data_IF_644325147070
#
_entry.id   IF_644325147070
#
_cell.length_a   1.000
_cell.length_b   1.000
_cell.length_c   1.000
_cell.angle_alpha   90.00
_cell.angle_beta   90.00
_cell.angle_gamma   90.00
#
_symmetry.space_group_name_H-M   'P 1'
#
loop_
_entity.id
_entity.type
_entity.pdbx_description
1 polymer ?
#
# COMPACT_ATOMS: atom_id res chain seq x y z
N UNK A 1 -8.68 20.56 7.96
CA UNK A 1 -7.96 19.93 7.20
C UNK A 1 -6.94 18.59 8.35
N UNK A 2 -6.96 17.42 8.22
CA UNK A 2 -6.27 16.63 8.36
C UNK A 2 -4.97 16.60 8.20
N UNK A 3 -3.92 16.81 9.54
CA UNK A 3 -2.53 17.37 9.26
C UNK A 3 -2.16 16.46 9.73
N UNK A 4 -0.81 15.86 8.89
CA UNK A 4 0.16 14.53 9.66
C UNK A 4 1.50 15.19 10.36
N UNK A 5 2.11 14.62 11.62
CA UNK A 5 3.51 15.14 11.82
C UNK A 5 4.26 13.92 11.75
N UNK A 6 5.12 13.58 10.23
CA UNK A 6 5.89 12.49 9.97
C UNK A 6 7.32 12.72 10.74
N UNK A 7 7.97 12.07 11.45
CA UNK A 7 9.16 12.08 11.28
C UNK A 7 10.32 10.85 10.86
N UNK A 8 11.12 10.87 9.91
CA UNK A 8 11.84 9.97 9.78
C UNK A 8 12.75 8.85 11.49
N UNK A 9 12.14 7.29 11.57
CA UNK A 9 13.16 6.52 12.33
C UNK A 9 14.47 7.28 12.62
N UNK A 10 14.06 7.45 14.37
CA UNK A 10 15.22 8.04 15.18
C UNK A 10 16.69 7.05 14.80
N UNK A 11 17.82 7.73 14.60
CA UNK A 11 18.62 6.58 14.18
C UNK A 11 19.70 6.48 15.15
N UNK A 12 19.54 6.79 16.62
CA UNK A 12 20.13 7.06 17.72
C UNK A 12 20.44 5.36 18.16
N UNK A 13 19.07 4.27 17.86
CA UNK A 13 20.24 3.07 18.27
C UNK A 13 20.26 2.55 16.87
N UNK A 14 21.04 3.06 16.17
CA UNK A 14 21.13 1.89 14.90
C UNK A 14 22.26 1.13 15.12
N UNK A 15 23.34 2.03 15.19
CA UNK A 15 24.18 1.11 15.97
C UNK A 15 24.64 -0.11 16.62
N UNK A 16 23.91 -0.04 17.90
CA UNK A 16 23.13 -1.25 18.76
C UNK A 16 22.59 -2.07 18.34
N UNK A 17 21.07 -2.05 17.33
CA UNK A 17 20.78 -2.91 16.67
C UNK A 17 21.81 -3.56 15.20
N UNK A 18 23.03 -3.36 15.06
CA UNK A 18 24.04 -3.70 13.68
C UNK A 18 25.04 -4.53 14.62
N UNK A 19 25.25 -4.01 15.87
CA UNK A 19 26.14 -4.69 16.59
C UNK A 19 25.26 -6.13 17.21
N UNK A 20 24.06 -5.58 17.69
CA UNK A 20 23.14 -7.14 18.01
C UNK A 20 22.94 -8.15 17.23
N UNK A 21 22.58 -7.79 15.67
CA UNK A 21 22.64 -8.45 14.26
C UNK A 21 24.07 -9.03 14.42
N UNK A 22 24.88 -8.37 14.12
CA UNK A 22 25.87 -8.75 13.56
C UNK A 22 26.65 -9.96 14.85
N UNK A 23 26.39 -10.01 16.13
CA UNK A 23 26.39 -10.78 17.25
C UNK A 23 25.66 -12.05 17.55
N UNK A 24 24.61 -12.07 16.82
CA UNK A 24 24.05 -13.45 16.45
C UNK A 24 24.98 -14.56 16.20
N UNK A 25 24.87 -15.48 16.62
CA UNK A 25 25.87 -16.96 15.75
C UNK A 25 25.18 -16.69 15.02
N UNK A 26 25.68 -16.68 13.35
CA UNK A 26 25.97 -16.56 12.34
C UNK A 26 27.21 -15.31 11.37
N UNK A 27 27.55 -16.00 10.37
CA UNK A 27 28.35 -14.79 9.59
C UNK A 27 28.10 -14.18 9.37
N UNK A 28 28.42 -12.73 9.65
CA UNK A 28 28.59 -10.94 9.36
C UNK A 28 27.87 -11.23 7.95
N UNK A 29 26.28 -10.66 8.10
CA UNK A 29 25.31 -10.47 6.71
C UNK A 29 24.54 -11.45 6.06
N UNK A 30 24.99 -12.71 6.22
CA UNK A 30 24.37 -13.93 5.77
C UNK A 30 23.13 -14.14 5.76
N UNK A 31 22.45 -13.56 6.57
CA UNK A 31 21.31 -13.62 6.35
C UNK A 31 20.13 -12.23 5.50
N UNK A 32 21.49 -11.45 4.98
CA UNK A 32 20.98 -10.52 4.18
C UNK A 32 19.78 -9.48 4.46
N UNK A 33 18.59 -9.89 3.97
CA UNK A 33 17.36 -8.74 3.58
C UNK A 33 16.16 -9.22 5.14
N UNK A 34 16.85 -10.04 5.47
CA UNK A 34 15.83 -10.66 7.18
C UNK A 34 16.47 -9.35 7.81
N UNK A 35 18.41 -9.16 8.04
CA UNK A 35 19.16 -8.25 8.97
C UNK A 35 19.08 -6.76 8.12
N UNK A 36 18.29 -6.54 7.11
CA UNK A 36 17.84 -5.28 7.01
C UNK A 36 16.38 -4.82 7.16
N UNK A 37 15.43 -6.28 7.92
CA UNK A 37 14.12 -5.84 7.63
C UNK A 37 14.23 -5.55 9.35
N UNK A 38 14.89 -6.33 10.01
CA UNK A 38 14.85 -6.04 11.70
C UNK A 38 15.52 -5.08 12.15
N UNK A 39 16.51 -4.42 10.99
CA UNK A 39 17.18 -3.39 11.67
C UNK A 39 16.37 -2.32 10.96
N UNK A 40 15.34 -2.08 10.38
CA UNK A 40 14.21 -1.24 9.82
C UNK A 40 13.50 -0.81 11.14
N UNK A 41 12.76 -2.58 11.46
CA UNK A 41 11.45 -2.78 12.54
C UNK A 41 12.05 -2.02 13.83
N UNK A 42 13.17 -2.66 14.25
CA UNK A 42 14.09 -2.01 15.26
C UNK A 42 13.91 -0.19 15.45
N UNK A 43 14.52 0.14 14.38
CA UNK A 43 14.75 1.74 14.40
C UNK A 43 12.89 2.41 14.10
N UNK A 44 12.06 1.67 13.38
CA UNK A 44 10.60 2.33 13.69
C UNK A 44 9.73 2.05 15.19
N UNK A 45 10.56 0.66 15.77
CA UNK A 45 9.97 1.42 17.48
C UNK A 45 10.94 1.39 18.48
N UNK A 46 11.90 1.90 18.10
CA UNK A 46 13.39 2.11 18.58
C UNK A 46 13.25 0.98 19.76
N UNK A 47 13.57 0.40 19.54
CA UNK A 47 13.98 -0.95 20.00
C UNK A 47 14.82 -1.81 19.92
N UNK A 48 15.90 -2.43 20.78
CA UNK A 48 16.76 -3.27 20.11
C UNK A 48 15.92 -4.75 20.26
N UNK A 49 14.38 -5.28 20.83
CA UNK A 49 13.92 -6.33 20.75
C UNK A 49 12.15 -5.86 19.50
N UNK A 50 12.51 -5.89 18.81
CA UNK A 50 11.66 -5.46 17.98
C UNK A 50 10.31 -6.65 17.80
N UNK A 51 9.02 -6.27 17.97
CA UNK A 51 7.63 -7.41 17.87
C UNK A 51 6.61 -6.83 16.83
N UNK A 52 5.84 -7.83 16.73
CA UNK A 52 4.87 -7.60 15.82
C UNK A 52 3.66 -8.21 16.32
N UNK A 53 2.47 -6.79 16.35
CA UNK A 53 1.36 -7.15 17.51
C UNK A 53 -0.12 -6.86 16.91
N UNK A 54 -0.59 -7.86 16.81
CA UNK A 54 -1.99 -7.69 16.05
C UNK A 54 -2.43 -6.99 15.36
N UNK A 55 -1.83 -8.00 13.97
CA UNK A 55 -1.14 -7.47 12.47
C UNK A 55 -3.08 -7.51 12.04
N UNK A 56 -3.15 -6.05 11.30
CA UNK A 56 -4.03 -5.64 10.77
C UNK A 56 -4.22 -5.84 9.64
N UNK A 57 -5.19 -5.96 8.80
CA UNK A 57 -5.48 -5.88 7.05
C UNK A 57 -6.53 -4.52 6.82
N UNK A 58 -6.35 -3.40 6.22
CA UNK A 58 -7.72 -2.97 5.73
C UNK A 58 -7.20 -2.94 4.65
N UNK A 59 -8.78 -3.54 4.12
CA UNK A 59 -9.34 -3.54 2.72
C UNK A 59 -10.24 -2.20 2.20
N UNK A 60 -9.87 -1.49 1.21
CA UNK A 60 -10.60 -0.42 0.95
C UNK A 60 -11.45 -0.35 -0.38
N UNK A 61 -12.64 -0.55 -0.39
CA UNK A 61 -13.50 -0.67 -1.80
C UNK A 61 -14.03 0.99 -2.34
N UNK A 62 -14.22 0.91 -3.68
CA UNK A 62 -13.92 2.21 -4.15
C UNK A 62 -14.47 1.92 -5.75
N UNK A 63 -15.41 2.58 -6.31
CA UNK A 63 -15.72 2.47 -7.29
C UNK A 63 -15.57 3.75 -8.27
N UNK A 64 -14.25 3.94 -9.55
CA UNK A 64 -13.93 5.08 -10.72
C UNK A 64 -15.18 5.30 -11.40
N UNK A 65 -15.32 6.16 -11.51
CA UNK A 65 -15.60 7.33 -12.95
C UNK A 65 -15.15 6.82 -13.83
N UNK A 66 -13.73 6.98 -14.28
CA UNK A 66 -13.38 6.20 -15.43
C UNK A 66 -13.42 5.53 -16.00
N UNK A 67 -13.73 4.19 -15.56
CA UNK A 67 -14.55 2.88 -15.80
C UNK A 67 -15.23 3.26 -17.18
N UNK A 68 -16.14 4.12 -17.11
CA UNK A 68 -17.22 4.28 -18.32
C UNK A 68 -16.41 4.71 -19.88
N UNK A 69 -15.00 4.73 -19.14
CA UNK A 69 -14.20 4.76 -20.77
C UNK A 69 -13.42 3.73 -21.48
N UNK A 70 -14.02 2.05 -20.66
CA UNK A 70 -13.97 1.21 -21.13
C UNK A 70 -12.02 0.98 -21.18
N UNK A 71 -11.82 1.84 -19.53
CA UNK A 71 -10.35 1.24 -19.50
C UNK A 71 -9.90 0.32 -18.89
N UNK A 72 -11.04 -0.47 -18.76
CA UNK A 72 -10.81 -1.81 -17.66
C UNK A 72 -11.61 -3.20 -18.38
N UNK A 73 -11.17 -4.00 -18.75
CA UNK A 73 -12.03 -5.39 -18.74
C UNK A 73 -13.38 -6.10 -18.12
N UNK A 74 -12.96 -5.50 -16.70
CA UNK A 74 -13.79 -5.80 -15.64
C UNK A 74 -15.26 -4.79 -15.57
N UNK A 75 -16.44 -5.46 -15.47
CA UNK A 75 -17.04 -4.50 -15.66
C UNK A 75 -17.24 -4.41 -14.22
N UNK A 76 -17.75 -2.72 -13.75
CA UNK A 76 -17.61 -2.31 -12.45
C UNK A 76 -18.42 -2.87 -11.63
N UNK A 77 -19.26 -3.73 -12.04
CA UNK A 77 -20.23 -4.49 -10.92
C UNK A 77 -19.12 -5.78 -10.33
N UNK A 78 -18.32 -6.07 -10.69
CA UNK A 78 -17.28 -6.74 -9.74
C UNK A 78 -16.70 -5.94 -8.86
N UNK A 79 -16.74 -5.21 -8.41
CA UNK A 79 -16.14 -4.28 -7.34
C UNK A 79 -17.35 -4.57 -6.10
N UNK A 80 -18.34 -4.62 -6.52
CA UNK A 80 -19.34 -4.92 -5.15
C UNK A 80 -19.48 -6.12 -5.00
N UNK A 81 -19.49 -7.10 -6.01
CA UNK A 81 -19.49 -8.42 -5.74
C UNK A 81 -18.40 -8.79 -5.22
N UNK A 82 -16.86 -8.32 -4.73
CA UNK A 82 -15.93 -8.90 -4.85
C UNK A 82 -16.43 -8.22 -3.24
N UNK A 83 -16.55 -7.46 -2.66
CA UNK A 83 -16.99 -6.64 -1.47
C UNK A 83 -17.70 -7.58 -0.31
N UNK A 84 -18.90 -8.00 -1.00
CA UNK A 84 -19.30 -9.03 -0.61
C UNK A 84 -18.79 -10.55 -0.51
N UNK A 85 -18.24 -10.97 -1.37
CA UNK A 85 -17.12 -12.14 -1.60
C UNK A 85 -16.46 -11.97 -0.40
N UNK A 86 -15.98 -11.31 0.20
CA UNK A 86 -14.64 -10.96 0.90
C UNK A 86 -15.87 -11.41 2.47
N UNK A 87 -17.02 -10.68 1.95
CA UNK A 87 -17.76 -10.94 3.98
C UNK A 87 -17.90 -12.55 4.01
N UNK A 88 -18.04 -12.98 2.80
CA UNK A 88 -18.22 -14.64 3.44
C UNK A 88 -16.78 -15.32 2.99
N UNK A 89 -15.85 -14.47 3.43
CA UNK A 89 -14.21 -15.18 3.55
C UNK A 89 -13.74 -15.83 1.98
N UNK A 90 -14.34 -15.33 1.06
CA UNK A 90 -14.42 -15.98 -0.77
C UNK A 90 -12.72 -15.46 -1.06
N UNK A 91 -12.58 -14.90 -0.84
CA UNK A 91 -11.41 -13.53 -1.44
C UNK A 91 -10.25 -14.20 -0.80
N UNK A 92 -8.72 -13.93 -1.78
CA UNK A 92 -7.92 -14.43 -1.59
C UNK A 92 -7.51 -13.76 -0.49
N UNK A 93 -7.42 -12.32 -0.32
CA UNK A 93 -7.22 -11.60 1.23
C UNK A 93 -7.89 -12.44 2.57
N UNK A 94 -8.94 -12.95 2.27
CA UNK A 94 -9.54 -13.47 3.52
C UNK A 94 -8.52 -14.95 3.27
N UNK A 95 -8.78 -15.82 2.64
CA UNK A 95 -7.24 -17.07 2.98
C UNK A 95 -6.11 -16.40 3.36
N UNK A 96 -5.50 -15.44 3.11
CA UNK A 96 -4.06 -15.21 3.63
C UNK A 96 -4.21 -13.99 5.25
N UNK A 97 -4.65 -13.69 5.23
CA UNK A 97 -5.39 -12.92 6.58
C UNK A 97 -5.64 -14.01 7.88
N UNK A 98 -6.51 -15.19 7.10
CA UNK A 98 -6.94 -15.93 8.22
C UNK A 98 -5.36 -17.09 8.09
N UNK A 99 -4.48 -17.11 7.54
CA UNK A 99 -3.27 -18.01 7.47
C UNK A 99 -2.29 -17.30 8.32
N UNK A 100 -2.44 -16.27 8.35
CA UNK A 100 -1.20 -15.55 9.09
C UNK A 100 -1.80 -14.57 10.14
N UNK A 101 -2.90 -14.67 10.81
CA UNK A 101 -3.56 -14.05 11.68
C UNK A 101 -3.97 -11.98 11.84
N UNK A 102 -3.68 -12.21 10.41
CA UNK A 102 -4.35 -10.57 10.26
C UNK A 102 -5.95 -10.50 10.79
N UNK A 103 -6.19 -9.24 11.52
CA UNK A 103 -7.40 -8.96 11.54
C UNK A 103 -8.34 -8.53 10.31
N UNK A 104 -9.02 -8.72 9.38
CA UNK A 104 -9.28 -8.20 8.06
C UNK A 104 -10.50 -7.15 9.12
N UNK A 105 -10.18 -5.99 8.14
CA UNK A 105 -11.56 -4.72 8.05
C UNK A 105 -11.59 -4.64 6.77
N UNK A 106 -12.95 -4.58 6.35
CA UNK A 106 -14.04 -4.38 4.97
C UNK A 106 -13.92 -2.84 5.14
N UNK A 107 -13.67 -2.10 4.31
CA UNK A 107 -14.23 -0.44 4.24
C UNK A 107 -14.75 -0.42 2.87
N UNK A 108 -15.97 0.32 2.82
CA UNK A 108 -16.83 1.13 1.79
C UNK A 108 -16.41 2.69 1.87
N UNK A 109 -15.46 3.08 1.15
CA UNK A 109 -14.89 4.13 0.60
C UNK A 109 -15.97 5.25 -0.44
N UNK A 110 -16.55 3.88 -1.25
CA UNK A 110 -17.37 5.02 -2.86
C UNK A 110 -17.92 3.94 -3.75
N UNK A 111 -18.29 2.45 -2.80
CA UNK A 111 -18.54 1.35 -3.71
C UNK A 111 -19.98 1.95 -4.78
N UNK A 112 -19.81 2.06 -5.68
CA UNK A 112 -21.56 2.33 -6.35
C UNK A 112 -22.48 0.99 -6.33
N UNK A 113 -22.87 0.70 -5.13
CA UNK A 113 -23.67 -0.30 -4.93
C UNK A 113 -24.11 -0.28 -3.45
N UNK A 114 -25.82 -0.43 -3.05
CA UNK A 114 -25.92 -0.32 -1.80
C UNK A 114 -24.86 -1.75 -0.91
N UNK A 115 -24.49 -1.33 0.21
CA UNK A 115 -23.86 -2.46 0.75
C UNK A 115 -24.29 -2.51 2.00
N UNK A 116 -25.13 -1.88 2.54
CA UNK A 116 -25.91 -1.79 4.14
C UNK A 116 -26.64 -3.51 4.68
N UNK A 117 -26.94 -3.87 3.68
CA UNK A 117 -27.33 -5.31 4.08
C UNK A 117 -25.62 -6.37 4.49
N UNK A 118 -24.92 -6.04 4.59
CA UNK A 118 -23.56 -6.41 4.93
C UNK A 118 -22.68 -5.74 6.34
N UNK A 119 -23.52 -5.78 7.54
CA UNK A 119 -22.51 -4.98 8.27
C UNK A 119 -21.20 -5.32 8.92
N UNK A 120 -20.61 -6.60 7.90
CA UNK A 120 -18.97 -6.62 8.24
C UNK A 120 -18.20 -5.76 7.26
N UNK A 121 -19.13 -5.16 6.28
CA UNK A 121 -18.57 -3.98 5.89
C UNK A 121 -18.65 -2.57 6.69
N UNK A 122 -17.49 -2.19 7.21
CA UNK A 122 -17.71 -0.91 7.79
C UNK A 122 -17.96 0.61 6.38
N UNK A 123 -19.30 1.21 6.33
CA UNK A 123 -19.54 2.29 6.02
C UNK A 123 -18.89 3.29 6.16
N UNK A 124 -17.63 4.07 5.25
CA UNK A 124 -17.37 5.35 5.24
C UNK A 124 -17.61 5.92 3.76
N UNK A 125 -18.61 5.42 2.84
CA UNK A 125 -19.24 5.71 1.64
C UNK A 125 -19.13 7.38 1.63
N UNK A 126 -18.65 7.98 0.84
CA UNK A 126 -18.12 9.35 0.57
C UNK A 126 -18.88 9.70 -0.64
N UNK A 127 -18.82 8.80 -1.75
CA UNK A 127 -20.30 8.99 -3.28
C UNK A 127 -19.92 7.65 -3.93
N UNK A 128 -21.17 7.29 -4.50
CA UNK A 128 -21.23 6.42 -4.97
C UNK A 128 -20.32 6.55 -6.27
N UNK A 129 -19.04 5.94 -6.29
CA UNK A 129 -17.93 6.33 -7.08
C UNK A 129 -17.44 7.48 -7.19
N UNK A 130 -16.32 7.83 -7.67
CA UNK A 130 -15.59 9.20 -7.79
C UNK A 130 -16.26 9.85 -9.43
N UNK A 131 -16.22 11.01 -9.56
CA UNK A 131 -16.39 11.43 -11.05
C UNK A 131 -15.56 11.22 -11.88
N UNK A 132 -16.01 11.18 -13.04
CA UNK A 132 -14.76 10.23 -14.56
C UNK A 132 -14.10 11.89 -14.61
N UNK A 133 -12.45 11.20 -14.16
CA UNK A 133 -11.52 13.06 -14.21
C UNK A 133 -11.04 12.62 -15.75
N UNK A 134 -11.53 12.56 -16.74
CA UNK A 134 -11.88 12.74 -18.23
C UNK A 134 -12.49 14.00 -18.27
N UNK A 135 -13.30 13.89 -17.84
CA UNK A 135 -14.06 15.63 -17.86
C UNK A 135 -14.14 16.45 -16.44
N UNK A 136 -13.92 16.13 -15.11
CA UNK A 136 -13.86 16.85 -13.89
C UNK A 136 -12.64 16.46 -13.14
N UNK A 137 -12.48 16.76 -12.14
CA UNK A 137 -11.54 16.08 -10.85
C UNK A 137 -12.60 15.04 -10.37
N UNK A 138 -11.67 13.75 -9.81
CA UNK A 138 -12.02 12.78 -9.48
C UNK A 138 -13.43 13.29 -7.98
N UNK A 139 -12.81 13.62 -7.59
CA UNK A 139 -13.03 14.64 -5.88
C UNK A 139 -12.63 15.71 -5.92
N UNK A 140 -13.33 16.72 -4.97
CA UNK A 140 -13.37 17.88 -4.46
C UNK A 140 -13.08 17.68 -3.35
N UNK A 141 -12.41 18.75 -2.78
CA UNK A 141 -11.48 19.01 -1.34
C UNK A 141 -11.82 18.66 -0.48
N UNK A 142 -13.49 18.43 -0.10
CA UNK A 142 -13.91 18.05 0.89
C UNK A 142 -13.90 16.99 1.16
N UNK A 143 -14.06 15.78 -0.20
CA UNK A 143 -13.78 14.67 -0.24
C UNK A 143 -12.88 13.93 -0.23
N UNK A 144 -11.51 14.57 -0.45
CA UNK A 144 -10.50 14.77 -0.73
C UNK A 144 -9.80 14.35 1.04
N UNK A 145 -10.24 15.57 1.89
CA UNK A 145 -9.90 15.34 3.25
C UNK A 145 -10.62 14.58 4.00
N UNK A 146 -11.96 13.93 3.70
CA UNK A 146 -12.48 13.44 4.72
C UNK A 146 -12.06 11.76 4.22
N UNK A 147 -11.50 11.57 2.75
CA UNK A 147 -11.21 10.11 2.38
C UNK A 147 -9.72 10.03 3.36
N UNK A 148 -8.67 10.94 3.52
CA UNK A 148 -7.50 10.98 4.38
C UNK A 148 -8.30 11.05 5.44
N UNK A 149 -9.25 11.38 6.15
CA UNK A 149 -9.99 11.74 7.59
C UNK A 149 -9.71 10.12 7.92
N UNK A 150 -10.72 9.50 7.48
CA UNK A 150 -11.28 8.16 7.56
C UNK A 150 -9.86 7.02 7.58
N UNK A 151 -9.51 7.08 6.06
CA UNK A 151 -8.00 5.89 6.45
C UNK A 151 -7.36 6.33 7.60
N UNK A 152 -6.96 7.68 8.18
CA UNK A 152 -6.28 7.94 9.59
C UNK A 152 -6.64 7.51 10.90
N UNK A 153 -8.28 7.48 10.64
CA UNK A 153 -8.85 7.54 11.99
C UNK A 153 -9.00 5.74 12.22
N UNK A 154 -9.46 5.17 10.86
CA UNK A 154 -9.07 3.51 11.11
C UNK A 154 -7.82 2.77 11.21
N UNK A 155 -6.55 3.56 11.42
CA UNK A 155 -5.36 3.34 11.95
C UNK A 155 -5.17 3.80 13.25
N UNK A 156 -5.67 4.90 14.19
CA UNK A 156 -5.63 5.20 14.93
C UNK A 156 -6.73 3.91 15.71
N UNK A 157 -7.63 3.50 15.07
CA UNK A 157 -8.53 2.43 16.30
C UNK A 157 -7.83 1.08 15.81
N UNK A 158 -6.62 0.49 15.05
CA UNK A 158 -5.93 -0.29 15.20
C UNK A 158 -5.41 -0.40 16.04
N UNK A 159 -4.80 0.93 16.14
CA UNK A 159 -3.25 1.24 17.23
C UNK A 159 -3.42 1.25 18.38
N UNK A 160 -5.09 1.32 18.89
CA UNK A 160 -5.83 1.82 20.09
C UNK A 160 -5.55 0.18 20.53
N UNK A 161 -6.14 -0.80 19.81
CA UNK A 161 -6.16 -2.20 19.61
C UNK A 161 -4.79 -2.73 19.80
N UNK A 162 -3.62 -2.22 19.92
CA UNK A 162 -2.38 -2.79 19.94
C UNK A 162 -1.42 -3.00 18.64
N UNK A 163 -1.76 -2.61 17.55
CA UNK A 163 -1.39 -3.11 16.44
C UNK A 163 -0.56 -2.14 15.69
N UNK A 164 0.63 -2.70 15.45
CA UNK A 164 1.65 -2.02 15.68
C UNK A 164 2.51 -2.21 13.85
N UNK A 165 1.95 -3.40 13.16
CA UNK A 165 2.27 -3.57 11.58
C UNK A 165 0.54 -3.74 11.27
N UNK A 166 0.48 -2.76 9.99
CA UNK A 166 -0.72 -2.53 9.46
C UNK A 166 -0.27 -3.15 7.32
N UNK A 167 -0.99 -3.97 7.01
CA UNK A 167 -1.66 -4.22 5.36
C UNK A 167 -2.32 -3.02 4.86
N UNK A 168 -2.19 -2.91 4.01
CA UNK A 168 -3.20 -2.42 3.33
C UNK A 168 -3.22 -3.08 1.99
N UNK A 169 -4.69 -3.07 1.41
CA UNK A 169 -5.48 -3.61 0.19
C UNK A 169 -6.49 -2.82 -0.50
N UNK A 170 -7.10 -2.98 -1.78
CA UNK A 170 -7.82 -2.53 -2.23
C UNK A 170 -8.47 -3.04 -3.11
N UNK A 171 -9.79 -2.63 -3.38
CA UNK A 171 -10.81 -2.97 -4.20
C UNK A 171 -11.59 -2.52 -5.40
N UNK A 172 -11.06 -2.18 -6.47
CA UNK A 172 -11.94 -0.95 -7.00
C UNK A 172 -11.20 -1.14 -8.59
N UNK A 173 -12.60 -1.67 -9.44
CA UNK A 173 -12.22 -1.70 -11.39
C UNK A 173 -11.71 -0.12 -11.69
N UNK A 174 -11.05 -0.45 -12.52
CA UNK A 174 -10.07 0.55 -13.19
C UNK A 174 -9.52 1.79 -12.31
N UNK A 175 -8.52 1.28 -11.05
CA UNK A 175 -7.98 1.57 -9.97
C UNK A 175 -6.46 1.74 -10.76
N UNK A 176 -6.20 0.85 -12.20
CA UNK A 176 -5.00 0.83 -12.24
C UNK A 176 -4.61 2.17 -13.09
N UNK A 177 -5.74 2.94 -13.81
CA UNK A 177 -5.49 3.72 -14.29
C UNK A 177 -5.14 5.45 -13.53
N UNK A 178 -5.54 5.44 -12.55
CA UNK A 178 -5.02 6.55 -11.60
C UNK A 178 -3.69 5.94 -10.80
N UNK A 179 -3.22 5.16 -10.93
CA UNK A 179 -2.23 4.96 -10.61
C UNK A 179 -0.86 4.86 -11.33
N UNK A 180 -1.21 4.36 -12.38
CA UNK A 180 -0.17 4.90 -13.67
C UNK A 180 0.03 6.22 -13.69
N UNK A 181 -1.12 6.80 -13.98
CA UNK A 181 -1.11 8.61 -14.02
C UNK A 181 -0.17 8.73 -12.70
N UNK A 182 -0.11 8.76 -11.77
CA UNK A 182 0.31 9.37 -10.23
C UNK A 182 2.19 8.89 -10.62
N UNK A 183 1.97 7.48 -10.97
CA UNK A 183 3.42 7.60 -11.84
C UNK A 183 4.04 8.39 -12.49
N UNK A 184 3.25 8.48 -13.45
CA UNK A 184 3.72 9.42 -14.51
C UNK A 184 4.01 10.71 -14.46
N UNK A 185 3.97 11.24 -13.42
CA UNK A 185 3.47 12.93 -12.99
C UNK A 185 4.24 12.93 -11.77
N UNK A 186 4.49 11.72 -11.25
CA UNK A 186 5.02 12.15 -10.10
C UNK A 186 6.84 11.53 -10.11
N UNK A 187 7.20 10.85 -10.87
CA UNK A 187 8.41 10.35 -11.22
C UNK A 187 8.92 10.81 -13.00
N UNK A 188 8.12 12.04 -13.04
CA UNK A 188 8.33 12.68 -14.56
C UNK A 188 8.51 11.81 -15.66
N UNK A 189 7.41 10.71 -16.03
CA UNK A 189 7.62 9.47 -16.92
C UNK A 189 7.16 10.06 -18.04
N UNK A 190 7.00 9.08 -19.02
CA UNK A 190 6.16 9.22 -20.23
C UNK A 190 4.87 8.13 -19.69
N UNK A 191 3.44 8.35 -20.02
CA UNK A 191 2.68 7.41 -19.19
C UNK A 191 2.60 6.32 -19.80
N UNK A 192 3.10 5.99 -21.60
CA UNK A 192 2.91 4.78 -22.11
C UNK A 192 3.68 4.00 -21.25
N UNK A 193 4.86 4.22 -20.45
CA UNK A 193 5.82 3.60 -19.95
C UNK A 193 5.43 3.49 -18.28
N UNK A 194 4.32 3.97 -18.12
CA UNK A 194 3.34 3.39 -16.78
C UNK A 194 2.46 2.59 -16.53
N UNK A 195 1.70 2.74 -17.85
CA UNK A 195 0.65 1.68 -18.09
C UNK A 195 0.43 0.35 -18.21
N UNK A 196 -0.16 -0.78 -17.40
CA UNK A 196 -0.26 -1.96 -17.62
C UNK A 196 -1.53 -2.48 -18.17
N UNK A 197 -1.16 -3.73 -18.19
CA UNK A 197 -2.54 -4.35 -18.47
C UNK A 197 -3.73 -4.70 -18.04
N UNK A 198 -3.43 -4.16 -16.57
CA UNK A 198 -4.51 -4.02 -15.07
C UNK A 198 -4.84 -5.71 -15.68
N UNK A 199 -6.24 -6.01 -15.54
CA UNK A 199 -7.10 -7.30 -15.45
C UNK A 199 -6.98 -7.95 -16.41
N UNK A 200 -6.21 -7.81 -17.68
CA UNK A 200 -6.14 -8.54 -19.06
C UNK A 200 -6.48 -7.48 -20.24
N UNK A 201 -6.21 -6.39 -20.69
CA UNK A 201 -6.29 -5.31 -21.58
C UNK A 201 -5.33 -5.91 -22.71
N UNK A 202 -5.95 -6.40 -24.05
CA UNK A 202 -5.32 -6.86 -25.50
C UNK A 202 -4.36 -5.56 -25.68
N UNK A 203 -3.75 -5.65 -26.85
CA UNK A 203 -3.19 -4.13 -27.47
C UNK A 203 -3.78 -2.96 -28.16
N UNK A 204 -4.86 -3.25 -28.32
CA UNK A 204 -6.15 -2.64 -29.11
C UNK A 204 -6.78 -1.61 -27.56
N UNK A 205 -6.86 -2.05 -27.07
CA UNK A 205 -7.58 -1.60 -25.24
C UNK A 205 -6.63 -1.02 -24.68
N UNK A 206 -5.20 -1.29 -24.79
CA UNK A 206 -3.84 -0.88 -24.07
C UNK A 206 -3.70 0.56 -24.70
N UNK A 207 -3.89 0.96 -26.04
CA UNK A 207 -3.67 1.59 -26.73
C UNK A 207 -4.55 2.69 -26.53
N UNK A 208 -6.23 2.27 -26.36
CA UNK A 208 -7.58 3.01 -26.43
C UNK A 208 -6.95 3.83 -24.53
N UNK A 209 -6.92 2.84 -23.66
CA UNK A 209 -6.39 2.99 -22.43
C UNK A 209 -5.86 4.10 -22.22
N UNK A 210 -4.73 4.15 -23.29
CA UNK A 210 -3.39 5.48 -23.25
C UNK A 210 -4.07 6.15 -23.97
N UNK A 211 -4.43 6.59 -25.06
CA UNK A 211 -5.20 7.34 -25.18
C UNK A 211 -6.05 8.44 -24.54
N UNK A 212 -7.24 7.61 -23.85
CA UNK A 212 -8.15 8.43 -22.63
C UNK A 212 -7.20 8.96 -21.82
N UNK A 213 -6.40 8.12 -20.91
CA UNK A 213 -5.49 8.75 -19.50
C UNK A 213 -4.80 10.39 -20.15
N UNK A 214 -3.96 10.07 -21.09
CA UNK A 214 -3.39 10.98 -22.18
C UNK A 214 -4.35 12.28 -21.91
N UNK A 215 -5.43 11.82 -22.30
CA UNK A 215 -6.49 13.26 -22.99
C UNK A 215 -6.73 13.80 -21.45
N UNK A 216 -6.54 12.57 -20.68
CA UNK A 216 -7.03 13.58 -19.04
C UNK A 216 -5.51 14.23 -18.27
N UNK A 217 -4.49 13.97 -18.71
CA UNK A 217 -3.36 14.49 -17.95
C UNK A 217 -2.94 15.77 -18.85
N UNK A 218 -3.17 15.91 -20.40
CA UNK A 218 -2.92 16.92 -21.03
C UNK A 218 -3.96 18.04 -20.57
N UNK A 219 -5.01 17.47 -20.16
CA UNK A 219 -6.08 18.39 -19.62
C UNK A 219 -5.98 18.50 -18.33
N UNK A 220 -5.28 18.57 -17.53
CA UNK A 220 -4.92 18.39 -15.96
C UNK A 220 -4.32 19.71 -15.87
N UNK A 221 -2.64 19.56 -16.95
CA UNK A 221 -1.75 20.52 -16.95
C UNK A 221 -2.25 21.59 -17.76
N UNK A 222 -2.91 21.48 -18.85
CA UNK A 222 -3.74 22.73 -19.48
C UNK A 222 -4.54 23.74 -18.67
N UNK A 223 -5.09 23.20 -17.63
CA UNK A 223 -5.87 23.89 -16.58
C UNK A 223 -4.89 24.61 -15.27
N UNK A 224 -3.27 24.56 -15.30
CA UNK A 224 -2.22 25.14 -14.52
C UNK A 224 -2.79 24.39 -13.24
N UNK A 225 -3.06 23.06 -13.20
CA UNK A 225 -2.93 22.03 -11.54
C UNK A 225 -1.56 21.88 -11.65
N UNK A 226 -0.87 21.63 -10.28
CA UNK A 226 0.31 21.40 -9.96
C UNK A 226 0.48 19.65 -9.67
N UNK A 227 1.44 19.19 -9.62
CA UNK A 227 1.91 17.63 -9.87
C UNK A 227 1.50 17.16 -8.30
N UNK A 228 1.29 18.14 -7.57
CA UNK A 228 0.63 17.58 -6.10
C UNK A 228 -0.80 17.26 -5.90
N UNK A 229 -1.69 18.14 -7.03
CA UNK A 229 -2.95 18.41 -7.31
C UNK A 229 -3.55 16.89 -8.11
N UNK A 230 -2.82 16.40 -8.41
CA UNK A 230 -2.71 15.06 -9.23
C UNK A 230 -3.82 13.66 -8.34
N UNK A 231 -3.34 14.45 -6.98
CA UNK A 231 -4.32 13.11 -5.84
C UNK A 231 -5.43 13.26 -5.46
N UNK A 232 -6.74 14.35 -5.59
CA UNK A 232 -7.34 14.45 -5.91
C UNK A 232 -8.28 14.62 -7.25
N UNK A 233 -7.35 15.15 -8.05
CA UNK A 233 -8.11 14.86 -9.37
C UNK A 233 -7.67 13.30 -10.04
N UNK A 234 -7.16 12.44 -10.09
CA UNK A 234 -7.01 11.14 -10.63
C UNK A 234 -7.67 10.42 -9.41
N UNK A 235 -7.71 9.93 -8.17
CA UNK A 235 -7.38 9.44 -7.45
C UNK A 235 -8.96 8.86 -6.63
N UNK A 236 -8.64 7.22 -7.00
CA UNK A 236 -9.73 6.69 -5.81
C UNK A 236 -9.89 7.42 -4.37
N UNK A 237 -11.41 7.09 -4.04
CA UNK A 237 -11.76 6.90 -2.27
C UNK A 237 -10.81 6.56 -1.86
N UNK A 238 -11.11 5.11 -2.33
CA UNK A 238 -10.27 3.65 -1.19
C UNK A 238 -8.89 3.98 -1.62
N UNK A 239 -8.21 5.06 -2.51
CA UNK A 239 -7.02 4.62 -2.86
C UNK A 239 -6.28 6.43 -1.86
N UNK A 240 -7.05 7.47 -1.62
CA UNK A 240 -6.76 8.52 -0.75
C UNK A 240 -7.09 8.01 0.42
N UNK A 241 -7.94 7.10 0.70
CA UNK A 241 -8.13 6.14 2.32
C UNK A 241 -7.10 5.73 2.50
N UNK A 242 -6.49 4.99 1.65
CA UNK A 242 -5.37 4.17 1.63
C UNK A 242 -4.06 5.18 2.13
N UNK A 243 -3.85 6.19 1.40
CA UNK A 243 -3.06 7.60 1.33
C UNK A 243 -3.37 7.66 3.04
N UNK A 244 -4.24 8.39 3.93
CA UNK A 244 -4.82 8.75 5.29
C UNK A 244 -4.03 7.25 5.95
N UNK A 245 -4.37 6.27 5.74
CA UNK A 245 -4.01 5.38 6.65
C UNK A 245 -2.23 4.99 6.59
N UNK A 246 -1.48 5.28 4.72
CA UNK A 246 -0.26 4.83 5.54
C UNK A 246 0.42 6.31 6.54
N UNK A 247 0.06 7.39 6.03
CA UNK A 247 0.67 8.90 6.62
C UNK A 247 0.03 8.35 8.07
N UNK A 248 -0.66 8.05 8.59
CA UNK A 248 -1.07 7.79 10.33
C UNK A 248 -0.21 6.54 10.63
N UNK A 249 -0.73 5.62 10.32
CA UNK A 249 0.61 4.58 10.54
C UNK A 249 2.12 5.01 10.51
N UNK A 250 2.45 5.86 9.71
CA UNK A 250 4.33 6.46 9.83
C UNK A 250 4.20 6.80 11.11
N UNK A 251 3.42 8.09 11.39
CA UNK A 251 3.20 9.43 12.47
C UNK A 251 3.10 8.41 13.90
N UNK A 252 1.76 6.58 13.71
CA UNK A 252 2.05 5.92 14.79
C UNK A 252 3.28 5.24 15.21
N UNK A 253 4.43 5.38 14.22
CA UNK A 253 5.51 4.69 14.49
C UNK A 253 5.30 2.50 13.73
N UNK A 254 3.93 2.78 13.36
CA UNK A 254 3.63 1.48 12.88
C UNK A 254 4.67 0.80 11.47
N UNK A 255 4.73 -0.38 11.34
CA UNK A 255 5.41 -0.97 9.84
C UNK A 255 3.87 -0.54 9.42
N UNK A 256 4.13 -0.70 7.91
CA UNK A 256 3.75 -0.49 6.71
C UNK A 256 4.13 -1.73 5.80
N UNK A 257 3.47 -2.64 5.64
CA UNK A 257 3.62 -3.24 4.18
C UNK A 257 2.62 -2.94 2.95
N UNK A 258 3.58 -2.52 2.32
CA UNK A 258 2.73 -2.38 1.04
C UNK A 258 2.57 -3.28 -0.18
N UNK A 259 1.92 -3.67 -0.74
CA UNK A 259 1.37 -4.59 -1.53
C UNK A 259 2.01 -4.49 -3.29
N UNK A 260 1.01 -4.20 -4.14
CA UNK A 260 1.05 -4.58 -5.37
C UNK A 260 1.48 -2.82 -5.83
N UNK A 261 1.30 -3.10 -7.56
CA UNK A 261 0.90 -1.44 -8.16
C UNK A 261 0.57 -0.81 -7.59
N UNK A 262 -0.92 -0.94 -7.26
CA UNK A 262 -1.78 0.51 -6.90
C UNK A 262 -1.69 0.63 -5.51
N UNK A 263 -1.43 0.14 -4.47
CA UNK A 263 -0.56 0.67 -3.11
C UNK A 263 0.91 1.12 -3.39
N UNK A 264 1.76 0.98 -3.78
CA UNK A 264 2.88 1.51 -4.26
C UNK A 264 2.61 2.79 -4.90
N UNK A 265 1.47 2.84 -6.09
CA UNK A 265 1.48 4.15 -6.56
C UNK A 265 0.83 5.08 -4.99
N UNK A 266 -0.14 4.26 -4.32
CA UNK A 266 -0.66 5.01 -2.96
C UNK A 266 0.98 5.93 -2.23
N UNK A 267 1.19 4.60 -1.78
CA UNK A 267 2.67 5.26 -0.91
C UNK A 267 3.67 6.04 -2.07
N UNK A 268 3.64 6.16 -3.22
CA UNK A 268 4.32 6.92 -3.62
C UNK A 268 3.55 8.57 -4.06
N UNK A 269 2.04 8.82 -3.36
CA UNK A 269 1.43 9.99 -3.73
C UNK A 269 1.40 10.32 -2.04
N UNK A 270 2.06 9.36 -0.96
CA UNK A 270 2.16 9.63 0.24
C UNK A 270 3.26 10.39 0.60
N UNK A 271 4.46 10.08 -0.03
CA UNK A 271 6.01 10.49 -0.42
C UNK A 271 5.96 11.82 -0.49
N UNK A 272 4.86 12.32 -1.50
CA UNK A 272 4.71 13.28 -2.55
C UNK A 272 4.61 14.66 -1.35
N UNK A 273 3.65 13.83 -0.03
CA UNK A 273 3.11 14.85 0.94
C UNK A 273 3.88 14.89 1.85
N UNK A 274 4.38 14.03 2.76
CA UNK A 274 5.75 13.61 3.57
C UNK A 274 6.22 12.64 3.22
N UNK A 275 7.47 12.99 2.44
CA UNK A 275 8.74 11.73 2.44
C UNK A 275 9.20 11.18 3.36
N UNK A 276 9.29 11.49 4.64
CA UNK A 276 9.44 10.57 5.62
C UNK A 276 8.69 8.92 5.68
N UNK A 277 7.46 9.24 5.12
CA UNK A 277 6.44 7.92 5.56
C UNK A 277 7.54 6.42 4.71
N UNK A 278 8.08 6.75 3.33
CA UNK A 278 8.89 5.93 3.38
C UNK A 278 9.93 4.77 3.98
N UNK A 279 10.33 5.33 5.19
CA UNK A 279 11.02 4.55 5.99
C UNK A 279 10.42 3.98 7.03
N UNK A 280 9.07 3.96 6.61
CA UNK A 280 8.34 2.60 7.59
C UNK A 280 7.63 1.92 6.65
N UNK A 281 7.93 2.37 5.42
CA UNK A 281 7.40 0.89 4.13
C UNK A 281 8.33 -0.03 4.31
N UNK A 282 7.51 -1.58 3.94
CA UNK A 282 8.15 -3.05 3.52
C UNK A 282 7.33 -3.45 2.79
N UNK A 283 7.72 -3.33 1.38
CA UNK A 283 7.16 -3.74 0.03
C UNK A 283 7.17 -4.94 0.24
N UNK A 284 5.85 -5.77 -0.23
CA UNK A 284 5.68 -7.10 0.18
C UNK A 284 6.35 -7.74 -1.31
N UNK A 285 5.93 -7.45 -2.72
CA UNK A 285 6.55 -8.04 -3.54
C UNK A 285 6.49 -6.87 -4.82
N UNK A 286 7.12 -7.77 -5.69
CA UNK A 286 6.98 -7.16 -7.28
C UNK A 286 5.90 -7.85 -7.81
N UNK A 287 4.77 -7.00 -8.25
CA UNK A 287 3.72 -7.78 -9.01
C UNK A 287 4.10 -7.75 -10.90
N UNK A 288 3.04 -8.44 -10.84
CA UNK A 288 3.48 -8.63 -12.68
C UNK A 288 2.47 -7.39 -13.60
N UNK A 289 2.24 -6.71 -12.83
CA UNK A 289 1.45 -5.42 -13.12
C UNK A 289 2.68 -4.27 -14.01
N UNK A 290 2.59 -3.99 -15.48
CA UNK A 290 3.44 -2.95 -15.97
C UNK A 290 3.66 -1.90 -14.99
N UNK A 291 4.84 -1.29 -15.13
CA UNK A 291 5.74 -0.46 -14.48
C UNK A 291 5.64 -0.85 -13.17
N UNK A 292 5.06 -1.60 -12.43
CA UNK A 292 5.76 -1.55 -11.13
C UNK A 292 7.06 -2.04 -10.39
N UNK A 293 7.98 -2.89 -11.09
CA UNK A 293 9.00 -2.83 -11.31
C UNK A 293 9.98 -1.44 -11.54
N UNK A 294 9.39 -0.33 -12.38
CA UNK A 294 10.19 0.80 -12.36
C UNK A 294 10.13 1.84 -11.61
N UNK A 295 8.30 1.71 -10.93
CA UNK A 295 8.53 2.86 -10.03
C UNK A 295 9.08 2.41 -8.68
N UNK A 296 9.14 0.59 -8.03
CA UNK A 296 9.66 0.47 -7.32
C UNK A 296 11.37 0.87 -7.38
N UNK A 297 11.61 0.79 -8.41
CA UNK A 297 13.24 1.12 -8.59
C UNK A 297 13.40 2.83 -8.48
N UNK A 298 12.76 3.41 -8.58
CA UNK A 298 12.65 4.55 -8.90
C UNK A 298 12.49 5.28 -7.24
N UNK A 299 11.31 4.59 -6.02
CA UNK A 299 11.23 4.45 -5.00
C UNK A 299 13.00 4.38 -4.15
N UNK A 300 13.39 4.12 -4.77
CA UNK A 300 14.43 2.98 -4.05
C UNK A 300 14.06 1.78 -3.23
N UNK A 301 13.09 1.05 -3.63
CA UNK A 301 12.04 0.38 -2.84
C UNK A 301 12.77 -1.33 -3.20
N UNK A 302 12.76 -2.15 -2.15
CA UNK A 302 13.12 -3.39 -2.05
C UNK A 302 12.47 -4.66 -1.99
N UNK A 303 11.50 -5.13 -2.75
CA UNK A 303 10.90 -6.02 -2.57
C UNK A 303 10.85 -7.55 -2.08
N UNK A 304 10.26 -7.65 -1.50
CA UNK A 304 10.70 -9.39 -0.83
C UNK A 304 10.55 -10.26 -1.44
N UNK A 305 8.93 -10.28 -2.73
CA UNK A 305 8.64 -11.69 -3.22
C UNK A 305 8.51 -10.61 -4.84
N UNK A 306 9.32 -12.06 -5.42
CA UNK A 306 8.50 -12.07 -7.04
C UNK A 306 7.79 -13.20 -7.65
N UNK A 307 6.63 -13.16 -7.02
CA UNK A 307 5.92 -14.41 -7.66
C UNK A 307 4.81 -14.49 -8.80
N UNK A 308 4.82 -13.38 -9.82
CA UNK A 308 3.87 -12.80 -10.82
C UNK A 308 2.26 -12.89 -10.51
N UNK A 309 2.25 -12.23 -8.90
CA UNK A 309 1.52 -11.51 -8.54
C UNK A 309 0.50 -10.64 -9.36
N UNK A 310 -0.73 -10.80 -9.38
CA UNK A 310 -1.43 -9.31 -10.22
C UNK A 310 -2.77 -9.00 -9.78
N UNK A 311 -3.07 -9.99 -8.48
CA UNK A 311 -4.41 -9.79 -7.89
C UNK A 311 -5.06 -8.76 -7.44
N UNK A 312 -3.97 -8.44 -6.27
CA UNK A 312 -4.32 -6.94 -5.69
C UNK A 312 -5.02 -7.17 -3.96
N UNK A 313 -6.17 -6.74 -3.70
CA UNK A 313 -6.78 -7.36 -2.65
C UNK A 313 -5.72 -7.25 -1.47
N UNK A 314 -4.46 -6.63 -1.51
CA UNK A 314 -3.36 -6.84 -0.12
C UNK A 314 -2.91 -7.91 -0.37
N UNK A 315 -2.61 -8.87 -1.38
CA UNK A 315 -2.36 -9.94 -1.12
C UNK A 315 -1.03 -10.96 -1.03
N UNK A 316 -0.03 -9.78 -1.74
CA UNK A 316 1.44 -9.79 -2.40
C UNK A 316 1.86 -9.64 -0.53
N UNK A 317 1.49 -8.38 -0.34
CA UNK A 317 1.66 -8.15 1.45
C UNK A 317 1.36 -9.05 2.34
N UNK A 318 0.60 -9.53 2.39
CA UNK A 318 0.33 -10.72 3.28
C UNK A 318 1.02 -11.93 3.10
N UNK A 319 1.53 -12.36 1.14
CA UNK A 319 2.24 -13.38 1.51
C UNK A 319 3.67 -13.63 2.03
N UNK A 320 4.29 -12.15 1.87
CA UNK A 320 5.50 -11.52 2.30
C UNK A 320 5.19 -11.78 3.96
N UNK A 321 4.74 -11.91 4.87
CA UNK A 321 4.75 -11.64 6.40
C UNK A 321 5.12 -12.64 7.21
N UNK A 322 5.11 -13.46 6.51
CA UNK A 322 6.39 -14.78 7.31
C UNK A 322 7.35 -14.29 7.17
N UNK A 323 8.28 -14.02 6.33
CA UNK A 323 9.40 -13.30 6.03
C UNK A 323 9.68 -12.19 7.09
N UNK A 324 8.99 -11.31 7.30
CA UNK A 324 8.91 -10.33 8.10
C UNK A 324 8.99 -10.90 9.53
N UNK A 325 7.91 -11.68 9.95
CA UNK A 325 7.78 -12.55 11.22
C UNK A 325 9.39 -13.44 11.22
N UNK A 326 10.05 -13.52 10.49
CA UNK A 326 11.24 -14.15 10.63
C UNK A 326 12.23 -13.62 10.63
N UNK A 327 11.89 -12.08 10.10
CA UNK A 327 13.30 -10.81 10.80
C UNK A 327 13.13 -10.70 11.71
N UNK A 328 11.99 -10.45 12.62
CA UNK A 328 11.88 -10.66 13.93
C UNK A 328 12.32 -11.21 14.93
N UNK A 329 11.69 -12.79 14.51
CA UNK A 329 12.10 -13.68 15.32
C UNK A 329 13.63 -14.08 15.08
N UNK A 330 14.46 -13.70 14.11
CA UNK A 330 15.63 -13.73 14.00
C UNK A 330 16.43 -13.16 14.92
N UNK A 331 16.42 -11.41 15.18
CA UNK A 331 17.06 -10.73 16.05
C UNK A 331 16.65 -11.07 17.57
N UNK A 332 15.60 -12.05 17.97
CA UNK A 332 15.02 -12.04 19.20
C UNK A 332 15.29 -13.30 19.51
N UNK A 333 15.32 -14.17 18.85
CA UNK A 333 15.51 -15.56 19.08
C UNK A 333 16.64 -16.34 19.07
N UNK A 334 17.76 -15.91 18.12
CA UNK A 334 18.78 -16.37 17.34
C UNK A 334 19.71 -16.23 18.75
N UNK A 335 20.57 -17.44 19.07
CA UNK A 335 21.23 -16.55 20.40
C UNK A 335 22.36 -16.32 19.85
N UNK A 336 23.50 -15.82 20.19
CA UNK A 336 24.81 -15.11 20.11
C UNK A 336 25.81 -15.90 20.31
N UNK A 337 27.34 -15.61 19.97
CA UNK A 337 28.58 -16.26 20.01
C UNK A 337 29.04 -16.89 21.35
N UNK A 338 28.92 -15.58 21.88
CA UNK A 338 29.32 -15.80 23.70
C UNK A 338 28.21 -16.58 24.56
N UNK A 339 26.58 -16.62 24.48
CA UNK A 339 25.68 -17.36 24.75
C UNK A 339 26.25 -18.77 24.36
N UNK A 340 26.56 -19.00 22.65
CA UNK A 340 26.27 -20.31 22.49
C UNK A 340 27.96 -21.09 22.57
N UNK A 341 28.65 -20.00 23.36
CA UNK A 341 30.11 -20.38 23.74
C UNK A 341 30.75 -20.91 22.15
N UNK A 342 30.71 -20.03 21.21
CA UNK A 342 31.23 -20.62 19.86
C UNK A 342 32.01 -19.08 19.47
N UNK A 343 33.40 -19.30 19.05
CA UNK A 343 34.60 -19.03 18.42
C UNK A 343 33.91 -17.31 17.47
N UNK A 344 33.64 -16.59 18.09
CA UNK A 344 33.81 -15.38 16.99
C UNK A 344 35.04 -15.28 15.83
N UNK A 345 34.77 -15.36 14.40
CA UNK A 345 35.69 -14.99 13.50
C UNK A 345 35.78 -14.10 12.62
N UNK A 346 35.62 -13.08 13.20
CA UNK A 346 35.07 -11.67 12.07
C UNK A 346 35.03 -10.38 13.59
#
# INVERSE_FOLDING_TARGET
MTNFNIKAPNQSIEKSLIEKINNLNKPKGSLGRLEEIALQIGLIQQTLSPSLHHPCHLLFGGDHGIERENVSVSPRDVTWQQMINFTQGGGGVNLFCRQHGFKLRLIDMGVDHDLTAYPAIINHKIAHGTANFLHNPAMNDEQFQRALHIGATLVDDCFAEGCNIISIGEMGIANTSPSSIWMSIFENLPLNECIGAGAGLNHTEMQHKLAVLQTAVDRFFAQGYQPIDAIPYFGGFEMVGAIGAMLRAAERHMVILVDGFIMSACMLAASQMHPEVLAYAIYGHCSDEGGHRKMLKLMNAKPLLSLGLRLGEGTGALCSYPIIDSAVRMINEMNNFENAHITKYF
#
